data_IF_618687507965
#
_entry.id   IF_618687507965
#
_cell.length_a   1.000
_cell.length_b   1.000
_cell.length_c   1.000
_cell.angle_alpha   90.00
_cell.angle_beta   90.00
_cell.angle_gamma   90.00
#
_symmetry.space_group_name_H-M   'P 1'
#
loop_
_entity.id
_entity.type
_entity.pdbx_description
1 polymer ?
#
# COMPACT_ATOMS: atom_id res chain seq x y z
N UNK A 1 -20.90 -2.92 -4.76
CA UNK A 1 -20.34 -2.52 -4.33
C UNK A 1 -18.99 -3.49 -4.10
N UNK A 2 -17.66 -2.57 -4.21
CA UNK A 2 -16.23 -3.85 -4.32
C UNK A 2 -15.36 -2.85 -2.99
N UNK A 3 -14.60 -3.92 -2.35
CA UNK A 3 -13.90 -3.33 -1.27
C UNK A 3 -12.75 -3.28 -2.16
N UNK A 4 -12.03 -2.10 -1.46
CA UNK A 4 -10.13 -2.18 -2.77
C UNK A 4 -9.25 -1.85 -1.19
N UNK A 5 -8.47 -2.61 -0.84
CA UNK A 5 -7.63 -1.80 0.00
C UNK A 5 -5.91 -1.91 -0.25
N UNK A 6 -5.64 -0.59 0.07
CA UNK A 6 -4.14 -1.09 0.49
C UNK A 6 -3.68 -2.16 1.78
N UNK A 7 -2.42 -2.37 1.51
CA UNK A 7 -2.00 -3.29 1.99
C UNK A 7 -0.89 -2.95 3.54
N UNK A 8 0.20 -2.61 3.19
CA UNK A 8 1.06 -1.69 4.06
C UNK A 8 0.67 -0.85 4.99
N UNK A 9 0.28 -0.28 6.30
CA UNK A 9 -0.21 0.78 7.09
C UNK A 9 -2.00 0.91 7.20
N UNK A 10 -2.05 0.31 6.31
CA UNK A 10 -3.89 -0.25 6.04
C UNK A 10 -4.39 -1.28 6.44
N UNK A 11 -3.73 -2.71 5.79
CA UNK A 11 -4.39 -3.97 6.57
C UNK A 11 -3.48 -4.48 7.33
N UNK A 12 -2.65 -4.33 7.19
CA UNK A 12 -1.03 -4.43 8.21
C UNK A 12 -0.89 -3.27 8.97
N UNK A 13 -0.49 -3.43 10.64
CA UNK A 13 -0.21 -2.73 11.35
C UNK A 13 0.89 -1.30 10.80
N UNK A 14 1.65 -1.88 9.93
CA UNK A 14 2.86 -1.00 9.58
C UNK A 14 3.53 -1.69 8.32
N UNK A 15 4.39 -0.95 7.64
CA UNK A 15 4.96 -1.18 6.43
C UNK A 15 5.80 -2.74 6.92
N UNK A 16 5.74 -3.40 5.66
CA UNK A 16 6.40 -4.34 5.46
C UNK A 16 7.67 -4.52 4.70
N UNK A 17 7.94 -3.91 4.03
CA UNK A 17 9.00 -3.89 2.91
C UNK A 17 10.11 -4.35 3.63
N UNK A 18 10.99 -3.67 5.22
CA UNK A 18 11.85 -4.17 5.46
C UNK A 18 11.66 -5.59 6.31
N UNK A 19 10.58 -6.14 6.59
CA UNK A 19 10.45 -7.67 6.74
C UNK A 19 10.79 -8.23 5.81
N UNK A 20 9.96 -8.14 4.34
CA UNK A 20 10.34 -8.71 3.26
C UNK A 20 11.69 -8.63 2.74
N UNK A 21 12.73 -7.81 3.06
CA UNK A 21 13.75 -7.79 2.66
C UNK A 21 14.86 -8.60 3.90
N UNK A 22 14.16 -8.16 4.76
CA UNK A 22 15.49 -9.43 6.35
C UNK A 22 15.31 -10.65 6.25
N UNK A 23 14.22 -10.82 5.74
CA UNK A 23 13.58 -12.84 5.49
C UNK A 23 14.03 -13.39 4.39
N UNK A 24 14.47 -12.46 3.16
CA UNK A 24 15.02 -12.65 2.36
C UNK A 24 16.85 -12.50 2.26
N UNK A 25 17.22 -11.64 3.23
CA UNK A 25 18.98 -11.73 3.65
C UNK A 25 19.28 -13.00 4.79
N UNK A 26 17.85 -13.07 5.47
CA UNK A 26 18.28 -14.79 6.49
C UNK A 26 18.04 -15.72 5.70
N UNK A 27 17.56 -15.63 5.01
CA UNK A 27 17.27 -16.74 3.84
C UNK A 27 18.75 -17.27 2.95
N UNK A 28 19.02 -15.95 2.19
CA UNK A 28 20.44 -16.04 1.15
C UNK A 28 21.70 -16.46 2.54
N UNK A 29 21.63 -15.94 3.93
CA UNK A 29 22.54 -16.42 4.32
C UNK A 29 22.63 -17.76 4.73
N UNK A 30 21.63 -18.31 5.17
CA UNK A 30 21.17 -20.11 5.59
C UNK A 30 21.54 -20.79 4.21
N UNK A 31 20.97 -20.32 2.82
CA UNK A 31 21.74 -21.15 1.61
C UNK A 31 22.63 -21.14 0.89
N UNK A 32 23.34 -20.06 0.82
CA UNK A 32 24.45 -19.11 0.25
C UNK A 32 25.52 -19.18 1.12
N UNK A 33 25.38 -18.58 2.30
CA UNK A 33 26.70 -18.06 3.18
C UNK A 33 26.75 -16.58 3.30
N UNK A 34 25.90 -16.05 2.17
CA UNK A 34 26.12 -14.71 1.66
C UNK A 34 25.94 -13.32 3.00
N UNK A 35 26.77 -12.55 3.14
CA UNK A 35 26.16 -11.86 4.06
C UNK A 35 25.73 -10.51 3.14
N UNK A 36 24.33 -10.09 3.31
CA UNK A 36 23.45 -9.16 2.41
C UNK A 36 23.32 -7.93 2.87
N UNK A 37 23.44 -7.74 4.25
CA UNK A 37 23.25 -6.77 5.12
C UNK A 37 23.49 -5.53 4.86
N UNK A 38 24.75 -5.45 4.50
CA UNK A 38 25.46 -3.97 4.27
C UNK A 38 24.44 -3.67 3.21
N UNK A 39 24.63 -4.27 2.38
CA UNK A 39 24.09 -4.32 0.61
C UNK A 39 22.61 -3.46 0.73
N UNK A 40 21.55 -4.19 1.77
CA UNK A 40 20.74 -3.48 1.80
C UNK A 40 20.87 -2.28 2.86
N UNK A 41 21.62 -2.00 3.86
CA UNK A 41 21.85 -1.07 4.53
C UNK A 41 21.84 0.49 3.65
N UNK A 42 23.39 -0.25 3.08
CA UNK A 42 23.05 1.09 1.24
C UNK A 42 22.35 1.09 0.59
N UNK A 43 21.70 0.13 0.24
CA UNK A 43 20.26 1.13 -0.08
C UNK A 43 19.15 1.50 0.64
N UNK A 44 19.05 1.59 1.69
CA UNK A 44 18.39 2.36 2.14
C UNK A 44 18.46 4.12 2.31
N UNK A 45 19.78 3.92 2.80
CA UNK A 45 20.59 4.80 2.39
C UNK A 45 20.53 6.09 1.30
N UNK A 46 20.55 4.74 0.49
CA UNK A 46 20.59 5.81 -0.91
C UNK A 46 19.18 6.11 -1.10
N UNK A 47 18.16 5.46 -1.06
CA UNK A 47 16.86 5.98 -1.32
C UNK A 47 16.80 7.26 -0.21
N UNK A 48 17.07 6.82 1.09
CA UNK A 48 16.69 8.31 1.65
C UNK A 48 17.41 9.70 1.31
N UNK A 49 19.02 9.32 0.56
CA UNK A 49 19.11 10.86 0.37
C UNK A 49 18.90 10.79 -0.66
N UNK A 50 18.39 10.22 -2.07
CA UNK A 50 17.54 10.45 -3.52
C UNK A 50 16.08 11.30 -3.07
N UNK A 51 15.56 10.85 -1.73
CA UNK A 51 13.99 11.13 -1.60
C UNK A 51 13.98 12.80 -0.83
N UNK A 52 15.35 12.35 0.49
CA UNK A 52 15.51 14.03 0.90
C UNK A 52 15.57 15.09 -0.24
N UNK A 53 16.18 14.79 -0.86
CA UNK A 53 17.36 15.49 -2.22
C UNK A 53 16.37 15.95 -2.98
N UNK A 54 15.16 14.76 -3.69
CA UNK A 54 14.29 15.33 -4.36
C UNK A 54 12.90 16.16 -3.49
N UNK A 55 12.78 15.81 -2.49
CA UNK A 55 11.88 16.88 -1.73
C UNK A 55 12.27 18.06 -1.73
N UNK A 56 13.57 18.60 -1.12
CA UNK A 56 14.18 19.72 -0.76
C UNK A 56 14.72 20.49 -2.31
N UNK A 57 14.55 19.87 -3.67
CA UNK A 57 14.90 20.46 -4.89
C UNK A 57 13.22 20.77 -5.46
N UNK A 58 12.35 20.24 -5.06
CA UNK A 58 11.05 19.71 -5.76
C UNK A 58 10.36 21.35 -5.76
N UNK A 59 9.67 21.95 -6.67
CA UNK A 59 8.68 23.61 -6.91
C UNK A 59 8.00 22.78 -7.77
N UNK A 60 6.52 23.50 -7.22
CA UNK A 60 6.62 24.35 -5.31
C UNK A 60 6.91 23.70 -3.99
N UNK A 61 7.49 24.56 -3.48
CA UNK A 61 7.75 23.77 -1.94
C UNK A 61 6.57 23.31 -1.27
N UNK A 62 6.50 21.88 -0.39
CA UNK A 62 5.33 21.70 -0.01
C UNK A 62 4.43 22.70 0.75
N UNK A 63 5.03 23.69 1.42
CA UNK A 63 4.12 24.60 2.27
C UNK A 63 3.23 25.37 1.07
N UNK A 64 4.03 25.66 -0.54
CA UNK A 64 3.22 26.05 -1.11
C UNK A 64 2.18 25.16 -2.56
N UNK A 65 2.10 23.81 -2.34
CA UNK A 65 1.46 23.11 -2.36
C UNK A 65 -0.22 23.13 -2.07
N UNK A 66 -0.87 23.85 -2.69
CA UNK A 66 -2.24 24.14 -2.04
C UNK A 66 -3.84 23.47 -2.74
N UNK A 67 -3.32 22.76 -4.09
CA UNK A 67 -4.26 22.03 -4.60
C UNK A 67 -4.10 20.67 -4.71
N UNK A 68 -4.76 19.44 -5.31
CA UNK A 68 -4.70 18.21 -5.94
C UNK A 68 -3.69 18.30 -6.87
N UNK A 69 -3.52 19.00 -7.77
CA UNK A 69 -2.84 19.08 -9.19
C UNK A 69 -1.36 18.86 -8.63
N UNK A 70 -0.90 20.26 -8.04
CA UNK A 70 0.38 20.59 -7.11
C UNK A 70 0.55 19.29 -6.57
N UNK A 71 0.14 18.69 -5.17
CA UNK A 71 0.38 17.62 -5.07
C UNK A 71 0.45 16.27 -5.88
N UNK A 72 -0.37 16.07 -6.72
CA UNK A 72 0.01 14.49 -7.85
C UNK A 72 1.20 14.80 -8.47
N UNK A 73 1.58 16.30 -9.20
CA UNK A 73 2.79 16.81 -9.46
C UNK A 73 3.97 15.90 -8.65
N UNK A 74 3.75 16.19 -7.39
CA UNK A 74 4.89 15.82 -6.43
C UNK A 74 4.56 14.50 -6.77
N UNK A 75 3.86 13.77 -6.40
CA UNK A 75 3.15 12.30 -5.78
C UNK A 75 4.42 11.53 -7.12
N UNK A 76 4.25 12.49 -8.35
CA UNK A 76 4.31 11.97 -10.00
C UNK A 76 5.82 11.72 -10.25
N UNK A 77 6.45 12.72 -9.57
CA UNK A 77 7.38 13.13 -9.66
C UNK A 77 8.49 12.02 -8.97
N UNK A 78 8.03 11.41 -8.09
CA UNK A 78 8.63 10.05 -7.19
C UNK A 78 9.48 9.01 -8.06
N UNK A 79 8.42 8.79 -9.14
CA UNK A 79 8.85 8.08 -10.33
C UNK A 79 10.14 7.72 -9.74
N UNK A 80 11.02 8.70 -10.32
CA UNK A 80 12.55 8.26 -10.98
C UNK A 80 13.09 7.20 -9.44
N UNK A 81 13.04 7.89 -8.19
CA UNK A 81 13.38 8.01 -7.44
C UNK A 81 12.67 6.30 -6.63
N UNK A 82 11.66 6.33 -6.89
CA UNK A 82 11.56 4.80 -6.47
C UNK A 82 11.94 3.57 -7.56
N UNK A 83 12.08 4.07 -9.00
CA UNK A 83 12.16 2.82 -10.03
C UNK A 83 13.94 2.76 -9.79
N UNK A 84 14.93 3.81 -9.00
CA UNK A 84 16.02 3.63 -8.53
C UNK A 84 16.02 2.81 -7.92
N UNK A 85 15.20 2.88 -6.49
CA UNK A 85 15.25 2.07 -5.40
C UNK A 85 15.33 0.67 -5.84
N UNK A 86 14.30 0.74 -6.51
CA UNK A 86 14.17 -1.05 -6.87
C UNK A 86 14.90 -1.83 -7.61
N UNK A 87 15.64 -0.92 -8.77
CA UNK A 87 16.48 -1.15 -9.67
C UNK A 87 17.76 -1.45 -8.64
N UNK A 88 18.27 -0.52 -8.15
CA UNK A 88 19.32 -1.21 -6.71
C UNK A 88 19.37 -2.42 -5.68
N UNK A 89 18.10 -2.44 -5.36
CA UNK A 89 17.47 -3.79 -4.54
C UNK A 89 17.67 -5.16 -5.33
N UNK A 90 16.97 -4.86 -6.84
CA UNK A 90 17.20 -5.89 -7.93
C UNK A 90 18.58 -6.34 -8.36
N UNK A 91 19.16 -5.04 -8.28
CA UNK A 91 20.38 -5.71 -8.96
C UNK A 91 21.60 -6.26 -7.56
N UNK A 92 21.03 -6.62 -6.28
CA UNK A 92 21.75 -6.23 -5.04
C UNK A 92 21.79 -7.98 -4.76
N UNK A 93 21.08 -8.94 -5.57
CA UNK A 93 20.76 -10.26 -5.07
C UNK A 93 20.40 -10.75 -4.16
N UNK A 94 19.79 -9.63 -3.08
CA UNK A 94 19.27 -9.98 -2.07
C UNK A 94 17.47 -11.41 -2.10
N UNK A 95 17.29 -10.97 -3.55
CA UNK A 95 16.25 -11.81 -4.12
C UNK A 95 16.84 -12.60 -5.00
N UNK A 96 17.84 -12.83 -5.85
CA UNK A 96 18.24 -13.78 -6.66
C UNK A 96 18.21 -15.39 -6.24
N UNK A 97 17.59 -15.90 -7.19
CA UNK A 97 17.23 -17.39 -7.00
C UNK A 97 15.98 -17.62 -6.24
N UNK A 98 15.46 -16.96 -5.52
CA UNK A 98 14.04 -16.76 -4.44
C UNK A 98 13.22 -17.51 -5.80
N UNK A 99 11.82 -18.02 -4.77
CA UNK A 99 10.95 -18.67 -5.58
C UNK A 99 10.01 -18.39 -4.79
N UNK A 100 8.93 -18.42 -5.77
CA UNK A 100 7.63 -17.57 -4.83
C UNK A 100 6.92 -18.20 -3.72
N UNK A 101 6.93 -19.52 -3.47
CA UNK A 101 6.57 -20.60 -2.25
C UNK A 101 8.11 -20.07 -1.32
N UNK A 102 8.99 -19.33 -1.45
CA UNK A 102 10.29 -18.80 -0.33
C UNK A 102 9.03 -17.19 -0.04
N UNK A 103 8.57 -16.26 -1.05
CA UNK A 103 7.81 -15.46 -0.52
C UNK A 103 6.68 -15.17 0.30
N UNK A 104 6.07 -16.53 0.04
CA UNK A 104 4.18 -16.89 0.45
C UNK A 104 4.87 -17.15 1.57
N UNK A 105 5.83 -18.08 2.11
CA UNK A 105 6.44 -18.51 3.29
C UNK A 105 6.54 -17.65 4.52
N UNK A 106 7.64 -16.67 3.58
CA UNK A 106 7.78 -15.07 4.33
C UNK A 106 6.77 -14.94 4.83
N UNK A 107 5.52 -14.51 3.80
CA UNK A 107 5.05 -13.51 4.74
C UNK A 107 3.98 -14.68 5.97
N UNK A 108 3.75 -15.98 5.51
CA UNK A 108 3.11 -16.59 6.53
C UNK A 108 4.07 -16.58 8.36
N UNK A 109 5.01 -17.01 8.16
CA UNK A 109 5.99 -16.51 8.92
C UNK A 109 6.02 -15.26 9.71
N UNK A 110 6.06 -14.38 8.53
CA UNK A 110 5.80 -13.03 9.57
C UNK A 110 4.89 -12.40 10.48
N UNK A 111 3.87 -13.26 9.78
CA UNK A 111 2.60 -13.27 10.93
C UNK A 111 2.00 -14.06 12.04
N UNK A 112 2.91 -15.75 11.85
CA UNK A 112 3.09 -16.55 13.20
C UNK A 112 4.16 -16.44 14.09
N UNK A 113 4.85 -15.21 13.42
CA UNK A 113 6.03 -14.87 14.99
C UNK A 113 5.46 -13.88 15.14
N UNK A 114 4.71 -12.61 15.01
CA UNK A 114 4.19 -11.69 15.25
C UNK A 114 4.74 -10.27 14.94
N UNK A 115 5.59 -10.52 13.68
CA UNK A 115 6.55 -9.65 13.54
C UNK A 115 5.65 -8.63 12.46
N UNK A 116 4.73 -9.20 12.12
CA UNK A 116 3.82 -8.68 11.19
C UNK A 116 2.48 -9.19 11.80
N UNK A 117 1.79 -7.72 12.29
CA UNK A 117 0.36 -7.58 12.55
C UNK A 117 -0.64 -7.13 11.66
N UNK A 118 -1.95 -7.51 11.64
CA UNK A 118 -3.32 -6.78 11.14
C UNK A 118 -3.79 -5.66 11.47
N UNK A 119 -4.48 -4.59 11.04
CA UNK A 119 -5.02 -3.64 11.89
C UNK A 119 -6.20 -4.37 12.68
N UNK A 120 -6.70 -3.91 13.45
CA UNK A 120 -7.76 -4.20 14.09
C UNK A 120 -9.17 -4.17 13.22
N UNK A 121 -10.30 -5.51 13.16
CA UNK A 121 -11.14 -5.31 12.88
C UNK A 121 -10.93 -5.91 11.22
N UNK A 122 -10.08 -5.90 10.41
CA UNK A 122 -9.79 -6.59 9.26
C UNK A 122 -10.37 -8.27 8.93
N UNK A 123 -10.24 -9.20 9.97
CA UNK A 123 -10.96 -10.52 9.81
C UNK A 123 -12.74 -10.27 9.97
N UNK A 124 -13.28 -9.32 10.77
CA UNK A 124 -14.49 -8.75 10.81
C UNK A 124 -15.40 -8.34 9.32
N UNK A 125 -14.35 -7.53 8.63
CA UNK A 125 -14.53 -6.87 7.73
C UNK A 125 -14.49 -8.12 6.36
N UNK A 126 -13.61 -8.31 6.41
CA UNK A 126 -13.73 -9.88 5.61
C UNK A 126 -15.18 -10.71 5.48
N UNK A 127 -15.49 -10.98 6.76
CA UNK A 127 -16.76 -11.54 7.03
C UNK A 127 -18.03 -10.71 6.80
N UNK A 128 -18.02 -9.78 7.15
CA UNK A 128 -19.01 -8.46 7.09
C UNK A 128 -19.38 -8.73 5.57
N UNK A 129 -17.64 -8.61 4.51
CA UNK A 129 -18.19 -8.31 3.26
C UNK A 129 -18.40 -9.71 2.47
N UNK A 130 -18.29 -10.83 2.91
CA UNK A 130 -18.64 -11.98 2.48
C UNK A 130 -19.84 -11.90 2.57
N UNK A 131 -20.54 -11.94 4.23
CA UNK A 131 -22.07 -11.98 4.27
C UNK A 131 -23.05 -11.45 3.58
N UNK A 132 -22.13 -9.91 2.82
CA UNK A 132 -23.23 -9.02 2.14
C UNK A 132 -22.53 -9.30 0.65
N UNK A 133 -22.10 -10.03 -0.28
CA UNK A 133 -21.42 -10.68 -1.39
C UNK A 133 -20.42 -9.73 -1.98
N UNK A 134 -19.91 -8.65 -0.99
CA UNK A 134 -18.44 -7.84 -1.60
C UNK A 134 -17.45 -8.77 -1.52
N UNK A 135 -17.03 -8.27 -3.18
CA UNK A 135 -15.55 -8.45 -3.20
C UNK A 135 -14.37 -7.60 -2.77
N UNK A 136 -13.34 -8.18 -2.25
CA UNK A 136 -12.45 -8.08 -1.68
C UNK A 136 -11.13 -8.20 -2.37
N UNK A 137 -10.50 -6.98 -2.26
CA UNK A 137 -9.06 -7.08 -3.36
C UNK A 137 -8.38 -6.20 -2.88
N UNK A 138 -6.91 -6.15 -3.33
CA UNK A 138 -5.68 -5.69 -2.29
C UNK A 138 -5.35 -4.91 -3.71
N UNK A 139 -4.80 -3.82 -3.67
CA UNK A 139 -3.36 -2.93 -4.63
C UNK A 139 -2.59 -2.62 -3.70
N UNK A 140 -1.15 -2.47 -3.70
CA UNK A 140 -0.28 -1.93 -3.05
C UNK A 140 1.29 -1.95 -3.89
N UNK A 141 2.31 -0.99 -3.44
CA UNK A 141 3.20 -0.64 -3.91
C UNK A 141 4.53 -1.96 -3.21
N UNK A 142 3.62 -2.77 -2.51
CA UNK A 142 4.95 -3.67 -2.13
C UNK A 142 5.75 -4.44 -3.28
N UNK A 143 6.53 -5.35 -2.63
CA UNK A 143 7.45 -5.45 -4.25
C UNK A 143 7.22 -7.22 -4.48
N UNK A 144 6.36 -7.57 -3.36
CA UNK A 144 5.89 -9.06 -3.45
C UNK A 144 4.72 -9.52 -3.55
N UNK A 145 3.68 -9.99 -4.44
CA UNK A 145 2.81 -10.31 -4.58
C UNK A 145 2.53 -11.35 -3.49
N UNK A 146 3.24 -12.50 -3.84
CA UNK A 146 3.37 -13.81 -2.67
C UNK A 146 3.69 -13.68 -1.74
N UNK A 147 4.46 -12.62 -0.99
CA UNK A 147 4.77 -12.12 0.57
C UNK A 147 3.24 -11.79 0.55
N UNK A 148 2.20 -10.97 0.81
CA UNK A 148 1.31 -10.20 0.36
C UNK A 148 0.48 -11.55 0.85
N UNK A 149 0.21 -12.48 -0.23
CA UNK A 149 -0.33 -13.72 -0.22
C UNK A 149 -0.30 -14.35 0.97
N UNK A 150 0.66 -14.63 1.46
CA UNK A 150 1.21 -15.44 2.87
C UNK A 150 0.62 -14.34 3.92
N UNK A 151 0.84 -13.54 4.31
CA UNK A 151 0.91 -12.57 4.92
C UNK A 151 -0.93 -12.78 5.36
N UNK A 152 -1.67 -12.77 4.03
CA UNK A 152 -3.09 -13.05 4.27
C UNK A 152 -3.84 -14.27 3.95
N UNK A 153 -2.77 -15.05 4.19
CA UNK A 153 -2.78 -16.80 4.55
C UNK A 153 -3.98 -16.84 5.69
N UNK A 154 -5.17 -17.62 5.87
CA UNK A 154 -5.61 -18.48 4.54
C UNK A 154 -6.44 -17.93 3.94
N UNK A 155 -6.86 -16.48 3.43
CA UNK A 155 -7.88 -15.99 3.03
C UNK A 155 -7.29 -15.62 1.61
N UNK A 156 -8.29 -15.79 0.35
CA UNK A 156 -7.82 -16.16 -0.84
C UNK A 156 -8.09 -14.63 -1.72
N UNK A 157 -7.82 -13.58 -1.36
CA UNK A 157 -7.91 -12.27 -2.00
C UNK A 157 -7.07 -11.74 -3.15
N UNK A 158 -7.95 -11.46 -4.10
CA UNK A 158 -7.42 -10.71 -5.11
C UNK A 158 -5.88 -9.94 -4.87
N UNK A 159 -4.71 -9.80 -5.53
CA UNK A 159 -4.16 -8.93 -5.20
C UNK A 159 -2.88 -8.21 -6.39
N UNK A 160 -3.14 -7.27 -6.57
CA UNK A 160 -2.59 -6.49 -7.65
C UNK A 160 -1.29 -5.77 -6.67
N UNK A 161 -0.31 -6.33 -6.77
CA UNK A 161 1.36 -5.80 -6.57
C UNK A 161 2.09 -5.53 -7.61
N UNK A 162 3.31 -5.34 -7.22
CA UNK A 162 4.97 -5.75 -7.98
C UNK A 162 4.42 -7.25 -7.42
N UNK A 163 5.53 -7.63 -8.25
CA UNK A 163 6.14 -9.22 -7.70
C UNK A 163 7.97 -9.92 -8.24
N UNK A 164 8.37 -10.06 -7.85
CA UNK A 164 9.41 -10.64 -7.94
C UNK A 164 9.82 -12.07 -8.89
N UNK A 165 10.85 -11.81 -9.75
CA UNK A 165 10.83 -12.60 -10.81
C UNK A 165 12.25 -13.59 -10.39
N UNK A 166 12.41 -14.85 -10.53
CA UNK A 166 13.12 -15.61 -10.59
C UNK A 166 15.05 -15.35 -10.59
N UNK A 167 14.76 -14.16 -11.54
CA UNK A 167 16.44 -13.41 -11.01
C UNK A 167 16.36 -12.64 -10.16
N UNK A 168 15.81 -12.36 -8.95
CA UNK A 168 15.16 -11.44 -8.10
C UNK A 168 15.07 -9.73 -8.35
N UNK A 169 14.68 -9.77 -9.62
CA UNK A 169 14.07 -8.46 -10.31
C UNK A 169 12.60 -8.18 -9.99
N UNK A 170 12.14 -6.68 -9.30
CA UNK A 170 11.26 -6.49 -8.53
C UNK A 170 10.34 -6.55 -10.57
N UNK A 171 9.51 -6.85 -10.06
CA UNK A 171 8.66 -6.52 -12.10
C UNK A 171 7.16 -5.45 -11.59
N UNK A 172 6.74 -5.03 -11.97
CA UNK A 172 4.89 -4.93 -12.28
C UNK A 172 3.97 -5.30 -12.66
N UNK A 173 2.99 -5.82 -11.87
CA UNK A 173 2.06 -7.16 -12.48
C UNK A 173 1.67 -7.54 -13.74
N UNK A 174 1.74 -8.20 -14.56
CA UNK A 174 1.47 -8.52 -15.81
C UNK A 174 -0.15 -8.31 -16.07
N UNK A 175 -0.62 -7.99 -15.42
CA UNK A 175 -2.09 -7.54 -15.97
C UNK A 175 -2.18 -5.81 -16.45
N UNK A 176 -1.09 -5.02 -15.51
CA UNK A 176 -0.85 -3.84 -15.36
C UNK A 176 0.42 -3.39 -16.84
N UNK A 177 0.56 -5.02 -17.41
CA UNK A 177 1.55 -4.22 -18.54
C UNK A 177 2.90 -4.50 -18.40
N UNK A 178 3.22 -4.61 -16.74
CA UNK A 178 4.34 -5.23 -16.56
C UNK A 178 5.04 -3.97 -15.67
N UNK A 179 4.45 -2.28 -15.93
CA UNK A 179 4.84 -1.25 -15.10
C UNK A 179 4.57 -1.68 -13.57
N UNK A 180 5.58 -1.45 -13.11
CA UNK A 180 5.75 -1.31 -11.11
C UNK A 180 4.87 -0.61 -10.95
N UNK A 181 4.31 -0.82 -9.60
CA UNK A 181 3.37 0.11 -9.05
C UNK A 181 4.39 0.44 -8.24
N UNK A 182 4.42 2.22 -7.90
CA UNK A 182 5.40 2.79 -7.10
C UNK A 182 4.84 4.19 -6.74
N UNK A 183 3.89 4.54 -7.34
CA UNK A 183 3.94 6.62 -7.13
C UNK A 183 2.42 6.27 -6.80
N UNK A 184 1.64 7.50 -6.29
CA UNK A 184 0.19 7.19 -6.28
C UNK A 184 -0.37 7.43 -8.10
N UNK A 185 0.08 8.05 -8.70
CA UNK A 185 -0.50 7.45 -10.25
C UNK A 185 -0.49 6.49 -10.36
N UNK A 186 0.43 5.33 -10.27
CA UNK A 186 0.74 4.42 -10.53
C UNK A 186 -0.30 2.86 -10.13
N UNK A 187 -0.96 3.38 -8.60
CA UNK A 187 -1.90 2.98 -8.29
C UNK A 187 -3.43 3.47 -8.22
N UNK A 188 -3.18 4.45 -9.02
CA UNK A 188 -4.84 4.69 -9.04
C UNK A 188 -4.87 4.26 -10.31
N UNK A 189 -4.08 3.78 -11.56
CA UNK A 189 -3.96 3.18 -12.90
C UNK A 189 -4.35 1.39 -12.47
N UNK A 190 -3.26 1.40 -11.43
CA UNK A 190 -4.03 -0.47 -10.49
C UNK A 190 -5.18 -0.59 -10.69
N UNK A 191 -5.45 0.43 -9.77
CA UNK A 191 -6.82 0.94 -9.13
C UNK A 191 -8.14 0.70 -10.21
N UNK A 192 -7.90 1.21 -11.54
CA UNK A 192 -8.89 1.59 -12.55
C UNK A 192 -8.75 0.24 -13.50
N UNK A 193 -7.73 -0.27 -13.29
CA UNK A 193 -7.51 -1.76 -13.90
C UNK A 193 -8.28 -3.24 -13.88
N UNK A 194 -7.80 -3.49 -12.28
CA UNK A 194 -8.94 -4.21 -11.52
C UNK A 194 -10.67 -3.60 -11.31
N UNK A 195 -11.06 -2.37 -11.62
CA UNK A 195 -12.15 -2.49 -11.21
C UNK A 195 -12.74 -1.85 -12.51
N UNK A 196 -14.61 -2.01 -12.67
CA UNK A 196 -15.21 -1.87 -13.58
C UNK A 196 -15.77 -0.20 -14.11
N UNK A 197 -15.98 0.19 -14.90
CA UNK A 197 -16.55 1.59 -15.26
C UNK A 197 -17.59 1.45 -14.99
N UNK A 198 -18.02 2.41 -13.82
CA UNK A 198 -19.41 2.77 -13.13
C UNK A 198 -19.84 1.84 -11.86
N UNK A 199 -18.37 0.62 -11.81
CA UNK A 199 -18.70 -0.03 -10.41
C UNK A 199 -18.14 0.71 -8.68
N UNK A 200 -19.07 0.45 -8.12
CA UNK A 200 -18.96 1.33 -6.70
C UNK A 200 -17.92 0.79 -6.20
N UNK A 201 -16.87 1.57 -5.93
CA UNK A 201 -15.55 0.89 -5.22
C UNK A 201 -15.85 1.72 -3.81
N UNK A 202 -15.40 1.02 -2.59
CA UNK A 202 -14.67 1.71 -1.41
C UNK A 202 -13.08 1.26 -1.48
N UNK A 203 -12.56 2.65 -1.23
CA UNK A 203 -11.32 2.46 -1.39
C UNK A 203 -10.35 2.44 0.48
N UNK A 204 -9.46 1.54 0.99
CA UNK A 204 -9.05 2.22 1.86
C UNK A 204 -7.75 2.56 1.47
N UNK A 205 -6.94 3.41 2.64
CA UNK A 205 -5.46 3.63 2.13
C UNK A 205 -4.70 4.36 3.64
N UNK A 206 -3.71 4.68 4.37
CA UNK A 206 -3.15 5.53 4.91
C UNK A 206 -2.68 6.39 4.37
N UNK A 207 -1.60 6.03 3.46
CA UNK A 207 -0.52 7.05 2.76
C UNK A 207 -0.99 7.78 1.74
N UNK A 208 -0.01 9.19 1.67
CA UNK A 208 0.01 9.79 0.65
C UNK A 208 -0.47 9.26 -0.92
N UNK A 209 0.70 8.24 -1.44
CA UNK A 209 0.55 7.13 -2.08
C UNK A 209 -1.22 7.05 -2.58
N UNK A 210 -1.92 6.75 -1.54
CA UNK A 210 -3.36 6.28 -1.99
C UNK A 210 -3.61 7.58 -2.21
N UNK A 211 -3.31 8.52 -1.90
CA UNK A 211 -4.00 10.19 -2.17
C UNK A 211 -5.08 10.10 -3.60
N UNK A 212 -4.64 9.66 -4.84
CA UNK A 212 -5.44 9.36 -6.37
C UNK A 212 -6.45 8.64 -6.01
N UNK A 213 -6.53 7.37 -5.14
CA UNK A 213 -7.28 6.34 -5.02
C UNK A 213 -8.26 6.42 -4.55
N UNK A 214 -7.94 7.31 -3.02
CA UNK A 214 -8.96 7.91 -2.06
C UNK A 214 -9.69 8.66 -2.47
N UNK A 215 -9.61 9.84 -3.73
CA UNK A 215 -9.93 11.08 -4.45
C UNK A 215 -10.55 10.38 -5.54
N UNK A 216 -10.69 9.23 -6.32
CA UNK A 216 -10.92 8.73 -6.63
C UNK A 216 -12.35 8.21 -6.75
N UNK A 217 -12.45 7.58 -5.91
CA UNK A 217 -13.61 6.69 -5.67
C UNK A 217 -13.80 6.81 -3.97
N UNK A 218 -15.01 6.26 -3.05
CA UNK A 218 -14.99 6.55 -2.23
C UNK A 218 -14.59 6.32 -1.50
N UNK A 219 -13.61 6.89 -0.15
CA UNK A 219 -12.73 6.29 0.50
C UNK A 219 -12.38 6.44 2.15
N UNK A 220 -12.11 5.72 2.49
CA UNK A 220 -11.86 5.58 4.15
C UNK A 220 -10.34 5.48 4.04
N UNK A 221 -10.15 6.73 4.89
CA UNK A 221 -8.17 6.66 5.52
C UNK A 221 -8.49 5.97 7.18
N UNK A 222 -7.33 5.24 7.22
CA UNK A 222 -6.92 4.24 8.07
C UNK A 222 -5.99 4.72 8.54
N UNK A 223 -5.93 5.64 10.10
CA UNK A 223 -5.09 6.01 11.23
C UNK A 223 -5.08 6.06 11.95
N UNK A 224 -4.15 5.86 13.03
CA UNK A 224 -4.29 5.44 14.86
C UNK A 224 -5.06 6.87 14.88
N UNK A 225 -4.67 8.50 14.50
CA UNK A 225 -5.29 9.87 14.87
C UNK A 225 -5.80 11.06 13.76
N UNK A 226 -6.37 11.83 14.25
CA UNK A 226 -6.31 12.93 12.95
C UNK A 226 -5.44 13.30 12.43
N UNK A 227 -4.09 13.09 12.67
CA UNK A 227 -2.35 14.09 12.53
C UNK A 227 -1.35 12.86 11.91
N UNK A 228 -2.20 11.96 11.08
CA UNK A 228 -1.21 11.02 10.21
C UNK A 228 -1.00 12.12 8.75
N UNK A 229 0.10 11.59 8.47
CA UNK A 229 0.72 12.38 7.03
C UNK A 229 0.04 12.71 6.10
N UNK A 230 -0.97 11.48 5.53
CA UNK A 230 -1.98 12.03 4.75
C UNK A 230 -2.92 12.94 5.08
N UNK A 231 -3.39 12.70 6.65
CA UNK A 231 -4.88 13.85 6.65
C UNK A 231 -3.81 15.36 6.75
N UNK A 232 -2.71 15.65 7.10
CA UNK A 232 -1.82 16.68 7.23
C UNK A 232 -1.84 17.21 5.76
N UNK A 233 -1.29 16.40 4.61
CA UNK A 233 -1.68 16.92 3.51
C UNK A 233 -2.58 16.87 2.91
N UNK A 234 -4.10 16.53 3.03
CA UNK A 234 -5.46 16.47 2.68
C UNK A 234 -6.13 17.72 3.02
N UNK A 235 -5.78 18.08 4.42
CA UNK A 235 -5.80 19.52 5.18
C UNK A 235 -5.08 20.44 4.45
N UNK A 236 -3.74 20.53 4.02
CA UNK A 236 -2.83 21.38 3.54
C UNK A 236 -3.51 22.01 2.11
N UNK A 237 -3.95 20.48 1.43
CA UNK A 237 -4.92 20.78 0.19
C UNK A 237 -6.10 21.33 0.07
N UNK A 238 -6.80 21.56 1.41
CA UNK A 238 -7.74 22.30 1.36
C UNK A 238 -9.53 20.96 1.17
N UNK A 239 -9.16 19.93 1.68
CA UNK A 239 -9.96 18.85 1.34
C UNK A 239 -9.78 18.44 3.19
N UNK A 240 -11.21 18.44 3.56
CA UNK A 240 -11.90 18.08 4.90
C UNK A 240 -11.96 16.63 4.65
N UNK A 241 -11.63 16.01 5.80
CA UNK A 241 -11.91 14.65 6.26
C UNK A 241 -12.51 14.31 7.26
N UNK A 242 -13.72 13.96 7.70
CA UNK A 242 -14.22 13.82 8.78
C UNK A 242 -14.07 12.80 9.34
N UNK A 243 -14.19 12.52 10.71
CA UNK A 243 -14.29 10.96 11.27
C UNK A 243 -15.05 9.92 10.85
N UNK A 244 -15.35 9.18 10.44
CA UNK A 244 -16.65 8.08 10.01
C UNK A 244 -17.29 7.71 10.75
N UNK A 245 -17.50 8.56 12.18
CA UNK A 245 -18.45 8.07 13.20
C UNK A 245 -19.50 9.00 13.12
N UNK A 246 -19.35 10.13 12.02
CA UNK A 246 -20.00 10.80 11.23
C UNK A 246 -20.90 11.32 10.45
N UNK A 247 -20.16 9.73 9.44
CA UNK A 247 -20.68 9.66 8.37
C UNK A 247 -22.02 9.99 7.75
N UNK A 248 -23.04 9.83 9.10
CA UNK A 248 -24.49 10.06 8.75
C UNK A 248 -25.22 11.68 8.66
N UNK A 249 -23.94 12.60 9.27
CA UNK A 249 -23.60 13.90 9.50
C UNK A 249 -23.09 14.74 7.83
N UNK A 250 -22.97 13.87 7.18
CA UNK A 250 -21.75 13.95 5.90
C UNK A 250 -22.66 13.10 4.85
N UNK A 251 -23.76 13.40 3.92
CA UNK A 251 -24.64 12.67 3.11
C UNK A 251 -23.63 12.96 1.78
N UNK A 252 -23.18 13.91 1.45
CA UNK A 252 -22.37 14.46 0.35
C UNK A 252 -20.88 13.91 0.40
N UNK A 253 -20.01 13.36 1.46
CA UNK A 253 -18.61 13.66 1.50
C UNK A 253 -18.39 12.19 1.09
N UNK A 254 -17.22 12.06 0.59
CA UNK A 254 -16.98 10.78 -0.06
C UNK A 254 -15.79 10.21 0.25
N UNK A 255 -15.06 10.99 1.36
CA UNK A 255 -13.66 10.72 1.98
C UNK A 255 -13.90 11.08 3.76
N UNK A 256 -13.69 9.95 4.50
CA UNK A 256 -13.65 9.96 6.12
C UNK A 256 -12.10 9.47 6.35
N UNK A 257 -12.00 9.02 7.57
CA UNK A 257 -10.89 9.02 8.36
C UNK A 257 -11.20 7.76 9.39
N UNK A 258 -10.82 6.51 9.48
CA UNK A 258 -11.40 5.84 10.79
C UNK A 258 -9.68 5.07 11.33
N UNK A 259 -9.66 4.94 12.67
CA UNK A 259 -8.84 4.13 13.47
C UNK A 259 -8.47 2.93 13.07
N UNK A 260 -9.45 2.18 13.09
CA UNK A 260 -9.64 0.67 12.38
C UNK A 260 -10.57 0.67 11.35
N UNK A 261 -10.69 -1.19 11.45
CA UNK A 261 -11.77 -1.32 10.70
C UNK A 261 -12.77 -1.56 11.45
N UNK A 262 -13.13 -1.66 12.77
CA UNK A 262 -14.33 -1.94 13.61
C UNK A 262 -14.95 -0.49 13.51
N UNK A 263 -14.50 0.69 13.34
CA UNK A 263 -15.00 2.34 13.42
C UNK A 263 -15.68 1.64 12.01
N UNK A 264 -15.49 1.34 11.02
CA UNK A 264 -15.83 1.16 9.65
C UNK A 264 -16.92 0.54 9.82
N UNK A 265 -17.29 -0.70 10.34
CA UNK A 265 -18.09 -1.56 10.18
C UNK A 265 -19.06 -0.87 11.06
N UNK A 266 -18.99 -0.52 12.22
CA UNK A 266 -19.97 0.40 13.32
C UNK A 266 -20.50 1.59 12.58
N UNK A 267 -20.09 2.53 11.76
CA UNK A 267 -20.42 3.39 10.77
C UNK A 267 -21.34 3.23 9.92
N UNK A 268 -21.58 1.82 9.50
CA UNK A 268 -22.59 1.74 8.57
C UNK A 268 -21.92 1.62 7.33
N UNK A 269 -20.71 1.90 6.92
CA UNK A 269 -20.22 2.71 5.89
C UNK A 269 -20.43 1.40 4.82
N UNK A 270 -20.40 0.56 4.80
CA UNK A 270 -21.21 -0.98 3.80
C UNK A 270 -22.69 -1.31 3.66
N UNK A 271 -23.10 -0.52 4.41
CA UNK A 271 -25.24 -0.50 4.02
C UNK A 271 -25.36 0.28 3.04
N UNK A 272 -24.54 1.69 3.33
CA UNK A 272 -24.78 2.63 2.40
C UNK A 272 -24.54 2.29 0.60
N UNK A 273 -24.34 0.75 0.51
CA UNK A 273 -24.95 0.39 -0.75
C UNK A 273 -25.65 -0.17 -1.32
N UNK A 274 -27.25 -0.76 -0.68
CA UNK A 274 -28.12 -1.07 -0.90
C UNK A 274 -29.32 -0.11 -1.41
#
# INVERSE_FOLDING_TARGET
MRLILDFDGTITQKDTIGELAQAAIDLQRRRTGRHLQPVWDDAVQAYLKDYESYKANFYPPEASRKDVEAETNFLAGLKDIEEASLSRVSQSGIFAGLQRDDFFQMGVDAVLSGRVSKTEGFEELLQSAESKGLKVDVTSVNWSKAFIEGVLHPQHLGVAANDISEKGEIKGPRSLGGVRITTSPDKLNALRQITQTGQRVLYFGDSTIDMQCLLYSHGVIIAKDATSSLLSMLSRIGIDVPHIGNLQNHPHTKLFWARDFREVLASGALEQGQ
#
